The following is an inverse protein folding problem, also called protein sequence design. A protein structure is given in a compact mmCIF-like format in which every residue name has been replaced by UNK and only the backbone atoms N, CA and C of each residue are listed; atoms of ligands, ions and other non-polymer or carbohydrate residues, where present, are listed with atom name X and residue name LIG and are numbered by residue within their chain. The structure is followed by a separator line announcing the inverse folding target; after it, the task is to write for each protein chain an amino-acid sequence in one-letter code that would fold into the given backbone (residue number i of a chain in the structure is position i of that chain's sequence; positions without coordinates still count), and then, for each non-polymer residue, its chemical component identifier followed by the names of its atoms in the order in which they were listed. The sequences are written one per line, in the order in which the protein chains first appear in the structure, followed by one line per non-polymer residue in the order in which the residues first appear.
data_IF_884786533249
#
_entry.id   IF_884786533249
#
_cell.length_a   1.000
_cell.length_b   1.000
_cell.length_c   1.000
_cell.angle_alpha   90.00
_cell.angle_beta   90.00
_cell.angle_gamma   90.00
#
_symmetry.space_group_name_H-M   'P 1'
#
loop_
_entity.id
_entity.type
_entity.pdbx_description
1 polymer ?
#
# COMPACT_ATOMS: atom_id res chain seq x y z
N UNK A 1 -29.02 -86.18 -25.40
CA UNK A 1 -27.54 -85.51 -26.80
C UNK A 1 -27.68 -83.82 -26.84
N UNK A 2 -27.69 -82.93 -25.94
CA UNK A 2 -26.30 -82.73 -25.36
C UNK A 2 -25.30 -81.71 -26.00
N UNK A 3 -25.27 -80.34 -25.67
CA UNK A 3 -24.35 -79.49 -26.31
C UNK A 3 -23.53 -79.00 -27.80
N UNK A 4 -24.79 -77.98 -27.95
CA UNK A 4 -23.69 -76.57 -28.51
C UNK A 4 -23.75 -75.04 -27.61
N UNK A 5 -22.94 -75.47 -26.20
CA UNK A 5 -22.76 -74.55 -25.38
C UNK A 5 -21.93 -73.30 -25.86
N UNK A 6 -23.11 -72.30 -25.66
CA UNK A 6 -22.30 -70.77 -25.38
C UNK A 6 -20.76 -70.69 -25.71
N UNK A 7 -19.98 -70.90 -26.46
CA UNK A 7 -18.44 -70.45 -27.41
C UNK A 7 -18.31 -68.95 -27.99
N UNK A 8 -19.23 -68.50 -28.01
CA UNK A 8 -18.87 -67.06 -28.88
C UNK A 8 -18.66 -65.81 -28.05
N UNK A 9 -18.44 -65.97 -26.83
CA UNK A 9 -17.54 -64.97 -25.73
C UNK A 9 -15.96 -65.48 -25.37
N UNK A 10 -15.64 -66.35 -26.16
CA UNK A 10 -14.23 -66.58 -25.88
C UNK A 10 -13.26 -66.59 -26.27
N UNK A 11 -13.04 -65.23 -27.29
CA UNK A 11 -12.16 -64.95 -28.22
C UNK A 11 -11.62 -63.70 -27.41
N UNK A 12 -11.86 -62.92 -26.87
CA UNK A 12 -11.29 -61.39 -26.67
C UNK A 12 -11.35 -61.20 -25.37
N UNK A 13 -10.59 -62.07 -24.62
CA UNK A 13 -9.87 -61.59 -23.56
C UNK A 13 -8.46 -61.06 -24.07
N UNK A 14 -8.39 -59.45 -24.67
CA UNK A 14 -7.46 -58.68 -24.65
C UNK A 14 -6.39 -58.89 -22.97
N UNK A 15 -5.33 -59.29 -23.71
CA UNK A 15 -4.28 -59.82 -22.61
C UNK A 15 -4.32 -58.29 -21.10
N UNK A 16 -4.82 -58.84 -20.17
CA UNK A 16 -5.39 -58.12 -19.14
C UNK A 16 -3.97 -57.07 -18.00
N UNK A 17 -2.87 -58.08 -18.28
CA UNK A 17 -1.48 -56.75 -18.14
C UNK A 17 -1.57 -56.08 -18.14
N UNK A 18 -2.25 -55.00 -19.68
CA UNK A 18 -1.84 -53.44 -19.81
C UNK A 18 -3.05 -52.98 -19.12
N UNK A 19 -4.25 -53.29 -18.78
CA UNK A 19 -5.00 -52.78 -17.64
C UNK A 19 -4.35 -52.43 -16.30
N UNK A 20 -3.98 -53.61 -15.19
CA UNK A 20 -3.34 -53.67 -14.62
C UNK A 20 -2.01 -52.77 -14.43
N UNK A 21 -1.25 -52.83 -15.47
CA UNK A 21 0.22 -52.20 -15.29
C UNK A 21 -0.25 -50.34 -15.39
N UNK A 22 -1.60 -49.72 -16.30
CA UNK A 22 -1.84 -48.70 -16.32
C UNK A 22 -2.63 -47.97 -15.41
N UNK A 23 -3.26 -49.03 -13.98
CA UNK A 23 -3.67 -48.49 -12.89
C UNK A 23 -2.80 -48.47 -12.13
N UNK A 24 -1.54 -48.90 -12.07
CA UNK A 24 -0.34 -49.18 -11.31
C UNK A 24 0.39 -48.21 -11.75
N UNK A 25 0.64 -47.47 -13.06
CA UNK A 25 1.23 -46.26 -13.15
C UNK A 25 0.08 -44.45 -13.19
N UNK A 26 -0.51 -44.76 -13.18
CA UNK A 26 -1.85 -43.86 -12.83
C UNK A 26 -1.50 -43.64 -11.48
N UNK A 27 -1.74 -44.20 -10.98
CA UNK A 27 -1.40 -44.31 -9.14
C UNK A 27 0.17 -43.95 -8.64
N UNK A 28 1.07 -44.23 -9.50
CA UNK A 28 2.19 -43.99 -9.00
C UNK A 28 2.26 -42.74 -9.65
N UNK A 29 1.92 -41.88 -10.77
CA UNK A 29 1.63 -40.54 -10.88
C UNK A 29 1.04 -39.40 -10.01
N UNK A 30 -0.12 -40.00 -9.11
CA UNK A 30 -0.88 -39.51 -8.24
C UNK A 30 -0.01 -39.27 -6.59
N UNK A 31 1.04 -40.11 -6.59
CA UNK A 31 1.81 -40.13 -5.72
C UNK A 31 2.78 -39.01 -6.02
N UNK A 32 3.19 -38.99 -6.90
CA UNK A 32 4.54 -38.10 -7.60
C UNK A 32 3.74 -36.49 -7.38
N UNK A 33 2.13 -36.56 -8.25
CA UNK A 33 2.13 -35.31 -7.99
C UNK A 33 2.06 -34.91 -6.55
N UNK A 34 1.19 -35.68 -6.02
CA UNK A 34 1.23 -35.58 -4.83
C UNK A 34 2.74 -34.92 -3.43
N UNK A 35 3.93 -35.96 -4.15
CA UNK A 35 5.28 -35.41 -3.22
C UNK A 35 5.23 -34.06 -4.01
N UNK A 36 5.25 -33.85 -5.13
CA UNK A 36 5.31 -32.26 -6.05
C UNK A 36 4.82 -31.32 -5.47
N UNK A 37 3.34 -31.23 -4.43
CA UNK A 37 2.40 -30.40 -4.39
C UNK A 37 3.07 -30.39 -2.68
N UNK A 38 3.56 -31.24 -1.93
CA UNK A 38 4.25 -30.90 -0.76
C UNK A 38 5.48 -30.16 -0.36
N UNK A 39 6.24 -30.64 -1.94
CA UNK A 39 7.28 -30.32 -1.50
C UNK A 39 7.47 -28.94 -2.01
N UNK A 40 6.94 -28.29 -2.82
CA UNK A 40 6.14 -26.84 -2.58
C UNK A 40 6.06 -26.40 -1.90
N UNK A 41 4.85 -26.93 -0.96
CA UNK A 41 4.40 -26.42 0.01
C UNK A 41 5.24 -26.26 0.90
N UNK A 42 6.44 -27.08 1.27
CA UNK A 42 7.40 -26.90 2.14
C UNK A 42 8.55 -25.82 1.94
N UNK A 43 8.54 -26.03 0.85
CA UNK A 43 9.65 -24.83 0.15
C UNK A 43 8.87 -23.15 0.15
N UNK A 44 7.37 -23.52 0.01
CA UNK A 44 7.08 -21.76 0.25
C UNK A 44 7.10 -21.46 1.70
N UNK A 45 6.84 -22.58 2.81
CA UNK A 45 6.51 -22.24 4.35
C UNK A 45 8.13 -22.03 4.93
N UNK A 46 9.21 -22.79 3.78
CA UNK A 46 10.57 -22.51 5.07
C UNK A 46 11.20 -21.11 4.02
N UNK A 47 10.87 -20.48 3.01
CA UNK A 47 11.12 -19.70 2.53
C UNK A 47 10.58 -18.22 3.14
N UNK A 48 8.85 -18.48 3.52
CA UNK A 48 7.93 -17.28 4.77
C UNK A 48 8.48 -17.47 5.56
N UNK A 49 9.24 -18.65 6.05
CA UNK A 49 9.36 -18.56 7.92
C UNK A 49 10.68 -17.30 7.30
N UNK A 50 12.10 -17.57 6.76
CA UNK A 50 13.34 -16.78 6.45
C UNK A 50 12.70 -15.08 6.44
N UNK A 51 11.93 -14.84 5.40
CA UNK A 51 11.25 -13.74 5.34
C UNK A 51 10.88 -13.05 6.55
N UNK A 52 10.07 -13.83 7.23
CA UNK A 52 9.50 -13.31 8.32
C UNK A 52 10.18 -12.83 9.60
N UNK A 53 11.58 -13.55 9.34
CA UNK A 53 12.73 -13.22 10.50
C UNK A 53 13.63 -12.03 10.14
N UNK A 54 13.44 -11.84 8.52
CA UNK A 54 14.51 -10.53 8.08
C UNK A 54 13.52 -8.87 8.71
N UNK A 55 11.99 -9.21 8.19
CA UNK A 55 10.88 -8.13 8.77
C UNK A 55 11.12 -8.28 10.05
N UNK A 56 11.21 -9.21 10.73
CA UNK A 56 11.31 -8.61 12.80
C UNK A 56 12.49 -8.35 12.62
N UNK A 57 13.49 -8.48 12.76
CA UNK A 57 14.81 -7.80 12.22
C UNK A 57 14.81 -6.87 12.03
N UNK A 58 14.21 -6.03 11.22
CA UNK A 58 13.76 -4.53 10.28
C UNK A 58 12.99 -4.12 11.12
N UNK A 59 11.80 -4.25 11.86
CA UNK A 59 11.18 -3.53 12.85
C UNK A 59 11.62 -3.33 14.35
N UNK A 60 12.71 -4.34 14.38
CA UNK A 60 13.47 -4.12 16.05
C UNK A 60 14.29 -3.27 15.60
N UNK A 61 14.78 -3.00 14.55
CA UNK A 61 16.03 -1.89 14.06
C UNK A 61 15.07 -0.30 13.50
N UNK A 62 13.66 -0.33 12.93
CA UNK A 62 12.98 0.53 13.46
C UNK A 62 12.27 1.60 14.63
N UNK A 63 12.04 0.31 15.35
CA UNK A 63 11.31 0.64 16.63
C UNK A 63 12.53 1.22 17.65
N UNK A 64 13.74 0.59 17.63
CA UNK A 64 15.20 1.18 18.05
C UNK A 64 15.11 2.69 17.87
N UNK A 65 15.39 2.67 16.31
CA UNK A 65 15.76 4.29 15.91
C UNK A 65 14.12 5.55 15.93
N UNK A 66 13.43 4.73 15.78
CA UNK A 66 12.00 5.42 16.71
C UNK A 66 12.07 5.56 17.96
N UNK A 67 12.25 5.12 18.85
CA UNK A 67 12.45 5.23 20.47
C UNK A 67 14.10 6.68 20.32
N UNK A 68 15.38 6.39 19.70
CA UNK A 68 15.88 7.11 20.11
C UNK A 68 15.30 8.92 19.53
N UNK A 69 15.11 8.89 18.10
CA UNK A 69 14.30 10.03 18.30
C UNK A 69 13.29 10.80 19.36
N UNK A 70 12.80 9.95 19.92
CA UNK A 70 11.06 10.20 20.65
C UNK A 70 12.05 10.69 21.98
N UNK A 71 13.59 9.86 22.54
CA UNK A 71 14.39 10.44 23.43
C UNK A 71 15.06 11.57 23.17
N UNK A 72 15.04 11.88 22.45
CA UNK A 72 16.21 13.34 21.44
C UNK A 72 15.11 14.21 21.43
N UNK A 73 14.00 13.97 20.83
CA UNK A 73 13.49 15.14 20.94
C UNK A 73 12.49 15.90 22.26
N UNK A 74 12.81 14.52 23.78
CA UNK A 74 11.89 15.03 24.83
C UNK A 74 13.38 15.56 25.43
N UNK A 75 14.91 15.09 24.92
CA UNK A 75 16.09 16.09 25.89
C UNK A 75 15.62 17.68 25.01
N UNK A 76 15.40 17.68 23.74
CA UNK A 76 15.64 18.58 23.26
C UNK A 76 14.48 19.62 23.94
N UNK A 77 13.32 19.02 23.82
CA UNK A 77 11.82 19.75 24.45
C UNK A 77 12.44 20.76 26.00
N UNK A 78 12.48 19.82 26.76
CA UNK A 78 13.81 19.66 27.70
C UNK A 78 14.50 20.88 28.22
N UNK A 79 15.33 21.13 27.06
CA UNK A 79 16.72 22.03 27.30
C UNK A 79 16.59 23.54 26.42
N UNK A 80 15.36 23.37 25.76
CA UNK A 80 14.55 24.66 24.78
C UNK A 80 13.35 25.05 26.20
N UNK A 81 12.90 24.41 27.25
CA UNK A 81 12.12 24.65 28.15
C UNK A 81 12.38 25.85 28.45
N UNK A 82 11.06 27.06 29.07
CA UNK A 82 11.72 28.26 29.28
C UNK A 82 12.06 28.05 30.59
N UNK A 83 12.04 27.27 31.49
CA UNK A 83 12.73 27.11 33.04
C UNK A 83 14.17 26.99 32.42
N UNK A 84 14.70 25.85 31.91
CA UNK A 84 15.88 25.58 31.69
C UNK A 84 16.74 27.16 30.46
N UNK A 85 16.02 27.64 29.81
CA UNK A 85 16.21 28.33 28.81
C UNK A 85 16.45 29.60 29.79
N UNK A 86 15.53 29.59 30.77
CA UNK A 86 15.90 31.11 31.26
C UNK A 86 16.89 31.39 32.62
N UNK A 87 16.87 29.71 33.21
CA UNK A 87 18.00 29.73 34.00
C UNK A 87 19.44 30.27 33.82
N UNK A 88 19.18 29.19 32.42
CA UNK A 88 21.36 29.69 31.61
C UNK A 88 20.95 31.19 31.23
N UNK A 89 19.77 32.10 30.64
CA UNK A 89 20.13 33.28 30.44
C UNK A 89 20.25 33.95 31.46
N UNK A 90 19.75 33.36 32.77
CA UNK A 90 20.24 34.41 34.30
C UNK A 90 21.44 34.20 34.48
N UNK A 91 21.98 32.83 34.00
CA UNK A 91 23.33 32.68 34.46
C UNK A 91 24.38 33.38 33.49
N UNK A 92 23.62 33.51 32.02
CA UNK A 92 24.69 34.64 31.57
C UNK A 92 24.68 35.76 31.78
N UNK A 93 23.65 36.54 32.57
CA UNK A 93 23.61 37.98 32.55
C UNK A 93 22.78 38.34 32.32
N UNK A 94 21.78 38.23 31.53
CA UNK A 94 20.69 38.46 31.23
C UNK A 94 19.73 38.83 32.23
N UNK A 95 18.49 39.98 31.38
CA UNK A 95 18.27 40.73 32.00
C UNK A 95 16.26 40.75 31.71
N UNK A 96 15.48 40.15 32.56
CA UNK A 96 13.99 39.83 32.14
C UNK A 96 13.75 41.24 31.46
N UNK A 97 13.19 41.82 29.99
CA UNK A 97 13.29 42.70 29.84
C UNK A 97 11.22 42.79 30.24
N UNK A 98 11.28 44.46 31.01
CA UNK A 98 9.84 44.21 31.53
C UNK A 98 9.39 45.29 30.23
N UNK A 99 8.02 45.12 30.51
CA UNK A 99 6.89 45.98 29.49
C UNK A 99 7.23 47.84 29.98
N UNK A 100 7.84 48.51 31.31
CA UNK A 100 7.75 49.47 31.75
C UNK A 100 9.32 50.13 31.07
N UNK A 101 10.06 49.08 30.88
CA UNK A 101 11.13 49.77 30.65
C UNK A 101 11.87 49.32 28.73
N UNK A 102 11.13 49.82 27.56
CA UNK A 102 11.07 49.00 26.41
C UNK A 102 12.41 49.66 26.35
N UNK A 103 13.69 48.69 25.36
CA UNK A 103 14.65 48.73 25.03
C UNK A 103 14.40 49.19 23.65
N UNK A 104 14.75 49.90 23.24
CA UNK A 104 14.34 49.93 21.39
C UNK A 104 15.90 49.72 20.94
N UNK A 105 16.16 48.73 19.48
CA UNK A 105 17.29 49.10 19.01
C UNK A 105 16.53 49.19 17.60
N UNK A 106 17.16 50.42 17.00
CA UNK A 106 17.23 50.52 15.66
C UNK A 106 18.42 49.76 14.86
N UNK A 107 17.36 49.13 13.94
CA UNK A 107 18.10 48.29 12.65
C UNK A 107 18.19 49.48 11.78
N UNK A 108 19.65 50.17 10.96
CA UNK A 108 19.55 50.30 10.09
C UNK A 108 19.56 49.59 8.36
N UNK A 109 18.35 50.07 7.69
CA UNK A 109 17.80 49.60 6.63
C UNK A 109 16.60 48.83 6.66
N UNK A 110 16.23 48.13 8.00
CA UNK A 110 15.01 47.78 7.96
C UNK A 110 14.16 48.16 7.57
N UNK A 111 13.63 47.46 6.10
CA UNK A 111 12.35 48.16 5.63
C UNK A 111 10.75 47.59 6.02
N UNK A 112 11.34 47.66 7.35
CA UNK A 112 9.56 46.62 7.94
C UNK A 112 9.25 45.40 7.72
N UNK A 113 8.21 45.23 8.26
CA UNK A 113 7.51 44.29 8.45
C UNK A 113 6.68 44.06 6.75
N UNK A 114 7.25 43.76 5.70
CA UNK A 114 6.04 43.44 4.67
C UNK A 114 5.28 42.72 5.35
N UNK A 115 4.04 43.36 4.90
CA UNK A 115 2.24 42.60 5.35
C UNK A 115 2.06 42.10 4.05
N UNK A 116 2.93 40.79 3.61
CA UNK A 116 2.62 40.37 2.43
C UNK A 116 1.30 39.71 2.48
N UNK A 117 -0.30 40.29 1.77
CA UNK A 117 -1.80 40.25 1.58
C UNK A 117 -1.31 38.84 1.21
N UNK A 118 -0.92 37.79 1.52
CA UNK A 118 -1.52 36.57 1.05
C UNK A 118 -2.62 35.57 0.31
N UNK A 119 -3.71 36.75 0.49
CA UNK A 119 -4.79 37.03 -0.24
C UNK A 119 -5.13 38.15 -1.16
N UNK A 120 -5.75 37.72 -2.25
CA UNK A 120 -6.45 38.51 -3.12
C UNK A 120 -7.48 39.54 -2.31
N UNK A 121 -7.59 40.43 -2.83
CA UNK A 121 -8.84 41.06 -1.87
C UNK A 121 -10.15 40.65 -2.50
N UNK A 122 -10.95 40.44 -1.83
CA UNK A 122 -12.63 40.00 -1.68
C UNK A 122 -12.84 40.74 -3.24
N UNK A 123 -12.58 40.24 -4.77
CA UNK A 123 -13.22 40.09 -5.80
C UNK A 123 -14.93 40.16 -5.63
N UNK A 124 -15.77 40.93 -6.33
CA UNK A 124 -17.21 40.52 -5.74
C UNK A 124 -17.88 39.77 -7.34
N UNK A 125 -16.90 38.83 -8.26
CA UNK A 125 -16.98 37.93 -8.83
C UNK A 125 -16.19 36.84 -8.57
N UNK A 126 -16.13 35.53 -7.91
CA UNK A 126 -15.72 34.40 -7.97
C UNK A 126 -16.81 33.36 -8.70
N UNK A 127 -16.76 33.99 -10.57
CA UNK A 127 -17.45 32.79 -11.16
C UNK A 127 -16.15 31.71 -10.95
N UNK A 128 -16.47 30.64 -10.55
CA UNK A 128 -15.89 29.50 -10.17
C UNK A 128 -15.45 29.09 -11.24
N UNK A 129 -14.67 29.44 -12.03
CA UNK A 129 -13.75 28.28 -12.90
C UNK A 129 -13.53 26.90 -12.68
N UNK A 130 -14.00 26.23 -13.33
CA UNK A 130 -14.19 24.78 -12.52
C UNK A 130 -12.34 24.41 -12.60
N UNK A 131 -11.81 24.62 -12.01
CA UNK A 131 -10.08 24.12 -11.53
C UNK A 131 -10.10 22.71 -11.88
N UNK A 132 -11.29 21.37 -12.06
CA UNK A 132 -11.43 20.38 -12.58
C UNK A 132 -12.44 19.76 -13.50
N UNK A 133 -11.49 19.40 -14.69
CA UNK A 133 -12.21 18.89 -15.93
C UNK A 133 -13.69 18.06 -15.32
N UNK A 134 -14.65 18.33 -16.39
CA UNK A 134 -15.25 17.47 -15.78
C UNK A 134 -15.79 15.91 -15.77
N UNK A 135 -14.32 15.10 -16.70
CA UNK A 135 -13.95 13.80 -16.46
C UNK A 135 -13.47 13.59 -14.90
N UNK A 136 -12.81 14.21 -14.17
CA UNK A 136 -12.87 13.80 -12.98
C UNK A 136 -13.63 13.73 -11.43
N UNK A 137 -15.39 14.88 -12.01
CA UNK A 137 -16.13 14.39 -11.50
C UNK A 137 -16.79 13.93 -11.51
N UNK A 138 -17.12 13.29 -13.28
CA UNK A 138 -17.59 12.17 -12.99
C UNK A 138 -17.95 11.09 -12.15
N UNK A 139 -18.77 10.21 -11.99
CA UNK A 139 -18.95 9.10 -11.42
C UNK A 139 -18.53 7.99 -12.53
N UNK A 140 -17.65 7.15 -11.58
CA UNK A 140 -16.99 5.75 -12.68
C UNK A 140 -18.70 4.85 -13.06
N UNK A 141 -19.64 4.97 -12.11
CA UNK A 141 -21.05 4.66 -12.70
C UNK A 141 -21.66 5.12 -13.65
N UNK A 142 -21.50 6.73 -13.49
CA UNK A 142 -22.09 7.37 -14.95
C UNK A 142 -21.06 6.85 -16.61
N UNK A 143 -19.63 7.36 -16.07
CA UNK A 143 -18.92 6.63 -17.47
C UNK A 143 -18.93 5.10 -17.82
N UNK A 144 -19.42 4.21 -16.34
CA UNK A 144 -19.51 2.62 -16.98
C UNK A 144 -20.77 2.39 -17.88
N UNK A 145 -21.92 3.10 -17.53
CA UNK A 145 -23.00 3.29 -18.15
C UNK A 145 -22.89 3.85 -19.76
N UNK A 146 -22.20 5.05 -19.77
CA UNK A 146 -22.25 5.89 -20.87
C UNK A 146 -21.02 4.98 -22.30
N UNK A 147 -20.31 4.36 -21.36
CA UNK A 147 -19.35 3.83 -22.12
C UNK A 147 -19.82 2.29 -23.09
N UNK A 148 -20.45 2.07 -21.66
CA UNK A 148 -20.59 0.08 -21.83
C UNK A 148 -22.36 0.02 -22.54
N UNK A 149 -22.89 0.90 -22.37
CA UNK A 149 -24.56 0.72 -22.93
C UNK A 149 -24.72 1.59 -24.24
N UNK A 150 -23.72 2.69 -25.02
CA UNK A 150 -23.40 3.44 -25.97
C UNK A 150 -22.90 2.59 -26.94
N UNK A 151 -21.58 1.67 -26.61
CA UNK A 151 -21.31 0.33 -27.50
C UNK A 151 -22.10 -0.38 -27.96
N UNK A 152 -23.82 -0.45 -27.07
CA UNK A 152 -24.42 -1.76 -27.76
C UNK A 152 -25.58 -1.10 -28.31
N UNK A 153 -25.56 -0.15 -28.62
CA UNK A 153 -26.41 0.48 -29.70
C UNK A 153 -26.26 1.13 -31.26
N UNK A 154 -26.33 -0.39 -32.34
CA UNK A 154 -25.73 0.03 -33.50
C UNK A 154 -26.23 1.01 -34.42
N UNK A 155 -27.42 1.71 -33.75
CA UNK A 155 -28.25 2.72 -35.04
C UNK A 155 -28.26 4.10 -34.22
N UNK A 156 -27.06 4.92 -34.62
CA UNK A 156 -26.95 6.53 -34.29
C UNK A 156 -25.12 6.64 -35.50
N UNK A 157 -25.28 6.06 -36.37
CA UNK A 157 -24.21 5.95 -37.25
C UNK A 157 -25.02 6.77 -38.17
N UNK A 158 -25.66 8.02 -37.98
CA UNK A 158 -26.04 9.39 -38.92
C UNK A 158 -26.68 10.67 -37.86
N UNK A 159 -25.63 11.02 -38.74
CA UNK A 159 -25.25 12.39 -39.07
C UNK A 159 -24.23 13.22 -38.70
N UNK A 160 -22.99 13.44 -39.67
CA UNK A 160 -22.33 14.82 -39.08
C UNK A 160 -22.88 16.15 -39.26
#
# INVERSE_FOLDING_TARGET
MTAITQKLEQAYKQAPWRTQVQWSGMFLLVVISFVMVAGLYLSISAQAATAGLDIQDLQVQKDETTRRMADLRNQLAYLTSDQVMEKRAKDLGFKLNRIDDPTYLIIPNYAGRELASMAPPPGLDMIPSPVLRPAYTQSLWEWLFQGVLSYSDPSLGANQ
#
